data_IF_789158244539
#
_entry.id   IF_789158244539
#
_cell.length_a   1.000
_cell.length_b   1.000
_cell.length_c   1.000
_cell.angle_alpha   90.00
_cell.angle_beta   90.00
_cell.angle_gamma   90.00
#
_symmetry.space_group_name_H-M   'P 1'
#
loop_
_entity.id
_entity.type
_entity.pdbx_description
1 polymer ?
#
# COMPACT_ATOMS: atom_id res chain seq x y z
N UNK A 1 -0.41 33.93 -1.18
CA UNK A 1 -0.08 32.43 -2.03
C UNK A 1 0.57 31.86 -0.72
N UNK A 2 -0.22 30.66 0.09
CA UNK A 2 0.33 30.50 1.55
C UNK A 2 1.00 28.68 0.82
N UNK A 3 2.05 29.28 1.01
CA UNK A 3 3.24 28.09 1.04
C UNK A 3 2.31 26.45 1.34
N UNK A 4 2.23 25.91 0.13
CA UNK A 4 2.05 24.49 -0.16
C UNK A 4 3.30 23.74 -0.21
N UNK A 5 3.74 23.77 1.62
CA UNK A 5 4.29 22.78 1.94
C UNK A 5 4.45 21.56 1.45
N UNK A 6 5.01 21.53 0.68
CA UNK A 6 6.25 19.98 0.27
C UNK A 6 5.92 18.35 0.93
N UNK A 7 4.19 17.92 1.50
CA UNK A 7 3.84 16.69 1.20
C UNK A 7 4.21 15.90 -0.13
N UNK A 8 5.20 15.16 0.44
CA UNK A 8 5.40 14.18 -0.44
C UNK A 8 4.25 13.42 -0.67
N UNK A 9 3.86 12.76 -2.22
CA UNK A 9 2.23 12.44 -2.86
C UNK A 9 2.21 11.54 -1.69
N UNK A 10 2.91 10.71 -1.28
CA UNK A 10 2.22 8.95 -0.82
C UNK A 10 2.38 9.72 0.46
N UNK A 11 3.22 10.30 1.13
CA UNK A 11 2.81 10.67 2.80
C UNK A 11 1.24 11.38 2.20
N UNK A 12 0.59 12.40 1.66
CA UNK A 12 -0.90 12.72 1.65
C UNK A 12 -1.30 11.59 1.51
N UNK A 13 -1.90 10.49 0.50
CA UNK A 13 -2.79 9.64 0.29
C UNK A 13 -2.63 8.74 1.54
N UNK A 14 -1.01 8.42 2.21
CA UNK A 14 -1.18 7.36 3.80
C UNK A 14 -2.00 8.31 5.03
N UNK A 15 -2.03 9.80 4.86
CA UNK A 15 -2.66 10.68 5.60
C UNK A 15 -3.98 10.42 5.73
N UNK A 16 -4.56 10.24 4.26
CA UNK A 16 -5.93 10.35 4.01
C UNK A 16 -6.45 8.51 4.77
N UNK A 17 -5.53 7.60 4.48
CA UNK A 17 -6.03 6.36 4.78
C UNK A 17 -5.85 6.03 6.65
N UNK A 18 -5.16 7.19 7.46
CA UNK A 18 -5.43 7.58 8.35
C UNK A 18 -6.59 8.29 8.80
N UNK A 19 -7.24 8.82 8.28
CA UNK A 19 -8.32 9.90 8.43
C UNK A 19 -9.78 8.81 8.22
N UNK A 20 -9.16 7.83 7.05
CA UNK A 20 -10.62 6.70 6.96
C UNK A 20 -10.55 5.37 8.21
N UNK A 21 -9.15 5.02 9.02
CA UNK A 21 -8.95 4.21 10.17
C UNK A 21 -9.82 5.11 11.56
N UNK A 22 -9.42 6.54 11.64
CA UNK A 22 -10.29 7.06 12.84
C UNK A 22 -11.77 6.34 12.79
N UNK A 23 -12.71 6.90 11.55
CA UNK A 23 -13.57 6.84 11.66
C UNK A 23 -13.97 5.46 11.93
N UNK A 24 -13.76 4.51 11.88
CA UNK A 24 -13.57 3.19 12.40
C UNK A 24 -13.21 2.91 14.15
N UNK A 25 -12.47 3.68 14.54
CA UNK A 25 -11.35 3.68 16.08
C UNK A 25 -12.44 4.64 16.26
N UNK A 26 -13.56 5.32 15.73
CA UNK A 26 -14.02 6.33 16.77
C UNK A 26 -15.51 5.52 17.67
N UNK A 27 -16.19 4.12 16.95
CA UNK A 27 -16.97 3.68 17.62
C UNK A 27 -16.43 2.12 17.28
N UNK A 28 -15.58 1.69 18.25
CA UNK A 28 -14.47 -0.10 17.81
C UNK A 28 -15.86 -1.19 17.80
N UNK A 29 -17.21 -0.83 18.56
CA UNK A 29 -17.60 -2.19 18.91
C UNK A 29 -18.85 -2.25 17.61
N UNK A 30 -19.24 -1.58 17.44
CA UNK A 30 -19.65 -0.93 15.99
C UNK A 30 -18.81 -1.35 14.94
N UNK A 31 -18.19 -1.09 14.87
CA UNK A 31 -16.85 -1.62 13.56
C UNK A 31 -16.96 -2.76 13.50
N UNK A 32 -16.43 -3.50 14.79
CA UNK A 32 -16.79 -4.93 15.05
C UNK A 32 -17.69 -5.52 14.25
N UNK A 33 -18.88 -5.03 15.25
CA UNK A 33 -20.07 -5.52 14.96
C UNK A 33 -20.68 -5.46 13.18
N UNK A 34 -20.02 -4.88 12.52
CA UNK A 34 -20.30 -4.39 10.90
C UNK A 34 -19.47 -5.70 10.65
N UNK A 35 -18.47 -5.59 10.89
CA UNK A 35 -17.20 -6.53 9.84
C UNK A 35 -17.52 -7.61 10.35
N UNK A 36 -18.63 -8.63 11.30
CA UNK A 36 -19.12 -9.53 11.71
C UNK A 36 -19.93 -10.02 10.42
N UNK A 37 -20.51 -8.97 10.93
CA UNK A 37 -21.95 -9.22 9.67
C UNK A 37 -21.98 -9.35 8.40
N UNK A 38 -20.90 -8.41 7.96
CA UNK A 38 -20.62 -8.48 6.17
C UNK A 38 -19.89 -9.74 5.68
N UNK A 39 -19.38 -10.40 6.79
CA UNK A 39 -18.76 -11.79 6.79
C UNK A 39 -19.73 -12.33 6.56
N UNK A 40 -21.04 -12.68 7.43
CA UNK A 40 -22.06 -13.55 7.25
C UNK A 40 -23.44 -12.99 6.33
N UNK A 41 -23.36 -11.74 5.79
CA UNK A 41 -24.51 -11.53 4.63
C UNK A 41 -23.78 -10.85 3.57
N UNK A 42 -23.35 -11.96 2.23
CA UNK A 42 -22.91 -11.97 1.07
C UNK A 42 -23.52 -10.75 0.61
N UNK A 43 -24.77 -10.36 0.74
CA UNK A 43 -25.31 -9.27 0.25
C UNK A 43 -24.76 -7.81 0.65
N UNK A 44 -24.00 -7.79 1.32
CA UNK A 44 -24.02 -6.47 2.36
C UNK A 44 -21.66 -5.87 1.79
N UNK A 45 -21.31 -7.20 1.54
CA UNK A 45 -20.60 -7.26 0.78
C UNK A 45 -20.12 -6.20 -0.39
N UNK A 46 -21.04 -6.12 -1.41
CA UNK A 46 -20.91 -5.43 -2.69
C UNK A 46 -20.79 -4.22 -2.23
N UNK A 47 -21.85 -4.18 -1.34
CA UNK A 47 -21.47 -1.98 -0.66
C UNK A 47 -20.28 -2.00 -0.55
N UNK A 48 -20.28 -2.66 0.66
CA UNK A 48 -18.51 -2.52 0.99
C UNK A 48 -17.63 -2.57 0.03
N UNK A 49 -17.32 -3.43 -0.86
CA UNK A 49 -16.49 -3.29 -1.98
C UNK A 49 -16.26 -1.72 -3.08
N UNK A 50 -17.95 -1.51 -3.02
CA UNK A 50 -18.16 -0.41 -3.52
C UNK A 50 -17.50 0.96 -3.76
N UNK A 51 -17.53 0.85 -1.58
CA UNK A 51 -16.59 1.83 -0.64
C UNK A 51 -15.62 2.06 -1.39
N UNK A 52 -14.81 1.07 -0.73
CA UNK A 52 -13.30 0.60 -1.13
C UNK A 52 -12.95 0.86 -2.41
N UNK A 53 -13.60 0.53 -3.33
CA UNK A 53 -13.47 1.12 -4.71
C UNK A 53 -13.16 2.30 -5.24
N UNK A 54 -14.48 3.40 -4.49
CA UNK A 54 -14.28 4.76 -4.62
C UNK A 54 -13.04 5.17 -4.36
N UNK A 55 -12.77 5.13 -2.92
CA UNK A 55 -11.86 5.61 -1.92
C UNK A 55 -10.42 4.97 -3.11
N UNK A 56 -10.05 3.83 -3.59
CA UNK A 56 -8.40 3.76 -3.94
C UNK A 56 -8.36 4.97 -5.51
N UNK A 57 -9.66 4.67 -6.27
CA UNK A 57 -10.01 5.50 -7.16
C UNK A 57 -9.44 7.24 -6.80
N UNK A 58 -10.12 7.61 -5.95
CA UNK A 58 -9.60 9.01 -5.86
C UNK A 58 -8.31 8.84 -5.02
N UNK A 59 -7.51 8.06 -4.57
CA UNK A 59 -6.52 8.29 -4.15
C UNK A 59 -5.55 8.57 -5.15
N UNK A 60 -6.16 7.34 -6.65
CA UNK A 60 -5.13 6.94 -7.56
C UNK A 60 -5.28 8.62 -8.37
N UNK A 61 -6.44 9.10 -8.42
CA UNK A 61 -7.01 10.15 -9.36
C UNK A 61 -5.84 11.22 -8.48
N UNK A 62 -6.04 11.57 -7.46
CA UNK A 62 -4.63 12.41 -6.49
C UNK A 62 -3.43 12.44 -7.31
N UNK A 63 -3.06 11.29 -7.10
CA UNK A 63 -1.60 10.76 -7.42
C UNK A 63 -1.08 10.97 -8.77
N UNK A 64 -1.98 10.63 -9.67
CA UNK A 64 -1.71 10.98 -11.22
C UNK A 64 -1.56 12.42 -11.77
N UNK A 65 -2.29 13.00 -10.96
CA UNK A 65 -2.38 14.43 -11.22
C UNK A 65 -0.92 15.13 -10.65
N UNK A 66 -0.59 14.35 -9.51
CA UNK A 66 0.78 14.68 -8.95
C UNK A 66 1.80 14.37 -9.71
N UNK A 67 2.00 12.76 -10.11
CA UNK A 67 3.03 12.32 -10.95
C UNK A 67 2.39 12.82 -12.52
N UNK A 68 1.78 13.46 -13.02
CA UNK A 68 1.62 14.13 -14.30
C UNK A 68 2.93 14.73 -15.34
N UNK A 69 3.68 13.83 -16.31
CA UNK A 69 5.01 14.06 -16.85
C UNK A 69 5.97 13.71 -16.01
N UNK A 70 6.36 12.45 -15.30
CA UNK A 70 6.64 11.67 -15.14
C UNK A 70 6.73 10.68 -15.92
N UNK A 71 7.80 9.44 -16.12
CA UNK A 71 7.99 8.48 -16.63
C UNK A 71 7.28 7.40 -15.97
N UNK A 72 5.94 7.14 -16.47
CA UNK A 72 5.29 5.91 -16.27
C UNK A 72 4.56 6.32 -14.70
N UNK A 73 3.98 7.77 -14.66
CA UNK A 73 3.34 8.18 -13.24
C UNK A 73 2.26 7.93 -13.42
N UNK A 74 1.17 7.34 -14.44
CA UNK A 74 -0.23 6.59 -14.34
C UNK A 74 0.30 5.72 -13.58
N UNK A 75 1.05 4.35 -14.18
CA UNK A 75 1.56 3.62 -13.42
C UNK A 75 1.55 3.28 -11.78
N UNK A 76 2.61 4.15 -11.53
CA UNK A 76 3.04 4.00 -10.51
C UNK A 76 1.69 4.94 -9.86
N UNK A 77 1.08 5.85 -9.87
CA UNK A 77 -0.10 6.08 -9.31
C UNK A 77 -0.80 5.53 -8.89
N UNK A 78 -1.14 4.44 -9.89
CA UNK A 78 -1.65 3.11 -9.64
C UNK A 78 -1.34 2.04 -8.25
N UNK A 79 -0.33 1.81 -8.44
CA UNK A 79 0.45 0.70 -7.89
C UNK A 79 0.37 0.97 -6.54
N UNK A 80 0.89 2.93 -6.24
CA UNK A 80 0.64 3.31 -4.70
C UNK A 80 -1.00 3.50 -4.47
N UNK A 81 -1.50 4.27 -4.85
CA UNK A 81 -3.04 3.76 -4.47
C UNK A 81 -3.59 2.62 -4.06
N UNK A 82 -3.28 1.48 -4.84
CA UNK A 82 -3.60 0.10 -4.48
C UNK A 82 -2.53 -0.54 -3.29
N UNK A 83 -1.54 -0.04 -3.27
CA UNK A 83 -0.34 -0.97 -1.84
C UNK A 83 -0.70 0.37 -1.08
N UNK A 84 -1.49 1.08 -0.61
CA UNK A 84 -2.08 2.45 0.20
C UNK A 84 -3.30 1.42 0.89
N UNK A 85 -4.52 0.91 0.14
CA UNK A 85 -5.20 0.63 0.43
C UNK A 85 -5.39 -0.71 0.71
N UNK A 86 -4.27 -1.56 0.01
CA UNK A 86 -4.07 -3.03 0.84
C UNK A 86 -3.78 -3.02 1.99
N UNK A 87 -2.65 -2.07 2.47
CA UNK A 87 -2.04 -2.00 3.26
C UNK A 87 -3.11 -1.11 5.09
N UNK A 88 -4.10 -0.59 4.37
CA UNK A 88 -4.99 -0.18 5.50
C UNK A 88 -6.08 -1.17 5.62
N UNK A 89 -6.05 -1.77 4.48
CA UNK A 89 -7.20 -2.55 4.99
C UNK A 89 -6.34 -4.01 5.67
N UNK A 90 -5.03 -4.51 5.46
CA UNK A 90 -4.73 -5.66 6.16
C UNK A 90 -4.95 -5.33 7.78
N UNK A 91 -4.29 -3.78 8.12
CA UNK A 91 -4.14 -3.59 9.65
C UNK A 91 -5.50 -3.58 10.07
N UNK A 92 -6.47 -3.17 9.14
CA UNK A 92 -7.90 -2.78 9.54
C UNK A 92 -8.49 -4.45 10.11
N UNK A 93 -8.47 -5.10 9.39
CA UNK A 93 -8.85 -6.34 9.22
C UNK A 93 -8.05 -7.14 10.32
N UNK A 94 -6.61 -6.45 10.89
CA UNK A 94 -6.62 -7.29 11.96
C UNK A 94 -6.85 -6.95 13.41
N UNK A 95 -6.89 -5.38 13.13
CA UNK A 95 -7.64 -5.15 14.45
C UNK A 95 -8.95 -5.24 14.78
N UNK A 96 -9.78 -5.72 13.61
CA UNK A 96 -11.37 -6.26 13.78
C UNK A 96 -11.50 -7.49 14.27
N UNK A 97 -10.31 -8.41 13.80
CA UNK A 97 -10.11 -9.81 14.22
C UNK A 97 -10.02 -10.10 15.30
N UNK A 98 -9.32 -9.26 16.54
CA UNK A 98 -8.77 -8.38 17.63
C UNK A 98 -10.15 -8.17 18.45
N UNK A 99 -11.21 -8.10 17.81
CA UNK A 99 -12.50 -7.62 18.38
C UNK A 99 -12.17 -6.19 18.86
N UNK A 100 -11.52 -5.47 18.35
CA UNK A 100 -11.04 -4.14 18.61
C UNK A 100 -10.22 -3.78 19.64
N UNK A 101 -9.42 -4.75 19.89
CA UNK A 101 -8.46 -4.56 21.43
C UNK A 101 -7.63 -4.05 20.28
N UNK A 102 -6.22 -3.55 21.19
CA UNK A 102 -4.90 -3.04 20.83
C UNK A 102 -5.32 -1.54 19.85
N UNK A 103 -4.22 -0.88 19.79
CA UNK A 103 -3.69 0.07 19.35
C UNK A 103 -4.23 0.66 17.55
N UNK A 104 -5.15 0.40 17.09
CA UNK A 104 -5.80 0.69 16.08
C UNK A 104 -4.47 1.52 14.72
N UNK A 105 -4.57 2.39 15.61
CA UNK A 105 -3.41 4.16 14.78
C UNK A 105 -2.19 3.20 14.84
N UNK A 106 -1.71 2.40 15.50
CA UNK A 106 0.02 1.94 15.46
C UNK A 106 0.03 1.07 14.62
N UNK A 107 -1.14 0.00 14.39
CA UNK A 107 -1.27 -0.87 13.35
C UNK A 107 -1.07 -0.43 12.11
N UNK A 108 -1.85 0.66 12.03
CA UNK A 108 -2.00 1.09 10.61
C UNK A 108 -0.89 1.93 10.16
N UNK A 109 -0.38 3.02 11.12
CA UNK A 109 0.86 3.77 11.16
C UNK A 109 1.69 2.72 10.46
N UNK A 110 1.93 1.81 11.24
CA UNK A 110 2.99 0.69 10.98
C UNK A 110 2.88 0.24 9.24
N UNK A 111 2.03 0.03 9.22
CA UNK A 111 1.79 -0.99 7.82
C UNK A 111 1.41 0.22 6.29
N UNK A 112 1.20 1.92 6.84
CA UNK A 112 1.32 2.77 5.80
C UNK A 112 2.68 3.54 5.75
N UNK A 113 3.53 2.79 7.09
CA UNK A 113 5.59 3.52 7.15
C UNK A 113 5.88 2.68 5.80
N UNK A 114 5.63 1.42 6.24
CA UNK A 114 5.93 0.32 4.79
C UNK A 114 5.58 0.99 3.81
N UNK A 115 4.58 1.17 3.22
CA UNK A 115 3.96 1.70 1.74
C UNK A 115 5.16 3.04 1.28
N UNK A 116 5.34 3.96 2.60
CA UNK A 116 5.99 5.07 2.37
C UNK A 116 7.39 4.59 2.10
N UNK A 117 8.14 4.02 2.96
CA UNK A 117 9.33 3.27 2.70
C UNK A 117 9.96 2.76 1.28
N UNK A 118 8.89 2.05 0.80
CA UNK A 118 8.60 1.38 -0.68
C UNK A 118 8.48 2.79 -1.29
N UNK A 119 8.12 3.54 -1.52
CA UNK A 119 7.60 3.96 -2.62
C UNK A 119 8.14 5.57 -2.60
N UNK A 120 8.27 5.90 -1.26
CA UNK A 120 9.34 7.81 -1.54
C UNK A 120 10.04 7.49 -2.20
N UNK A 121 10.00 8.81 -3.23
CA UNK A 121 11.72 9.07 -3.84
C UNK A 121 12.43 9.71 -3.42
N UNK A 122 13.58 8.18 -3.50
CA UNK A 122 14.99 9.30 -3.13
C UNK A 122 14.93 10.62 -3.33
N UNK A 123 15.15 11.57 -2.32
CA UNK A 123 15.06 12.94 -2.77
C UNK A 123 16.85 13.31 -3.58
N UNK A 124 16.36 13.90 -4.59
CA UNK A 124 17.97 14.05 -5.22
C UNK A 124 19.14 14.47 -5.14
N UNK A 125 18.88 15.08 -3.56
CA UNK A 125 19.95 15.76 -2.66
C UNK A 125 20.43 14.79 -1.46
N UNK A 126 21.39 14.02 -1.75
CA UNK A 126 22.23 13.26 -1.13
C UNK A 126 22.96 12.19 -2.19
N UNK A 127 24.15 12.67 -2.44
CA UNK A 127 25.41 11.70 -3.12
C UNK A 127 25.38 10.60 -2.49
N UNK A 128 25.85 9.39 -2.73
CA UNK A 128 25.81 8.07 -2.18
C UNK A 128 27.17 8.31 -0.91
N UNK A 129 26.57 7.53 -0.11
CA UNK A 129 27.72 6.94 1.24
C UNK A 129 27.77 5.46 0.82
N UNK A 130 28.91 4.91 0.30
CA UNK A 130 28.81 3.60 -0.08
C UNK A 130 28.84 2.58 1.01
N UNK A 131 28.76 1.22 0.75
CA UNK A 131 28.38 0.00 1.90
C UNK A 131 26.92 -0.52 1.83
N UNK A 132 26.71 -1.57 1.16
CA UNK A 132 27.49 -2.84 0.82
C UNK A 132 26.71 -3.32 -0.32
N UNK A 133 27.19 -4.21 -0.69
CA UNK A 133 26.55 -5.30 -1.75
C UNK A 133 25.40 -5.39 -1.26
N UNK A 134 24.55 -5.16 -1.52
CA UNK A 134 23.57 -6.08 -2.23
C UNK A 134 23.34 -7.13 -3.16
N UNK A 135 23.13 -8.32 -2.76
CA UNK A 135 22.76 -9.16 -3.72
C UNK A 135 21.55 -9.07 -4.72
N UNK A 136 22.25 -8.64 -5.78
CA UNK A 136 21.41 -7.89 -7.03
C UNK A 136 21.43 -9.42 -7.81
N UNK A 137 20.10 -10.48 -7.99
CA UNK A 137 20.58 -11.32 -8.57
C UNK A 137 19.67 -11.39 -10.32
N UNK A 138 20.32 -10.86 -11.16
CA UNK A 138 19.97 -10.72 -12.72
C UNK A 138 19.48 -12.27 -12.80
N UNK A 139 18.38 -11.91 -13.72
CA UNK A 139 18.45 -13.44 -14.57
C UNK A 139 17.69 -12.88 -16.07
N UNK A 140 19.16 -13.35 -16.52
CA UNK A 140 18.43 -13.09 -18.19
C UNK A 140 18.18 -14.28 -19.04
N UNK A 141 17.00 -14.10 -19.52
CA UNK A 141 16.44 -15.64 -20.11
C UNK A 141 16.52 -15.33 -21.79
N UNK A 142 16.33 -16.13 -22.24
CA UNK A 142 15.59 -16.04 -24.09
C UNK A 142 14.65 -15.48 -24.15
N UNK A 143 14.21 -14.89 -25.11
CA UNK A 143 12.92 -14.15 -25.64
C UNK A 143 11.99 -15.71 -26.20
N UNK A 144 11.00 -16.02 -25.12
CA UNK A 144 10.17 -17.60 -25.13
C UNK A 144 10.49 -18.74 -24.38
N UNK A 145 10.96 -18.26 -22.97
CA UNK A 145 11.32 -19.51 -22.21
C UNK A 145 9.83 -19.08 -21.37
N UNK A 146 9.68 -20.58 -20.85
CA UNK A 146 8.58 -20.54 -20.03
C UNK A 146 8.73 -20.41 -18.71
N UNK A 147 7.88 -19.90 -18.29
CA UNK A 147 7.47 -19.48 -16.81
C UNK A 147 8.45 -20.50 -15.43
N UNK A 148 7.77 -21.35 -15.83
CA UNK A 148 8.43 -22.59 -15.06
C UNK A 148 9.51 -22.81 -14.83
N UNK A 149 10.64 -22.36 -16.03
CA UNK A 149 12.17 -22.27 -16.36
C UNK A 149 12.69 -20.98 -15.39
N UNK A 150 12.22 -19.95 -15.66
CA UNK A 150 12.64 -18.96 -14.88
C UNK A 150 12.62 -19.12 -13.46
N UNK A 151 11.30 -19.24 -12.87
CA UNK A 151 10.81 -19.43 -11.61
C UNK A 151 12.24 -21.20 -10.78
N UNK A 152 12.22 -21.83 -11.81
CA UNK A 152 13.13 -22.65 -11.02
C UNK A 152 14.70 -22.10 -11.31
N UNK A 153 15.58 -21.12 -11.91
CA UNK A 153 16.22 -20.36 -12.09
C UNK A 153 16.23 -19.36 -10.69
N UNK A 154 15.01 -19.01 -10.38
CA UNK A 154 15.46 -18.27 -9.42
C UNK A 154 15.53 -18.96 -8.12
N UNK A 155 14.55 -19.90 -8.01
CA UNK A 155 14.74 -21.10 -6.54
C UNK A 155 16.09 -21.67 -6.63
N UNK A 156 16.47 -21.62 -7.92
CA UNK A 156 18.28 -22.60 -7.60
C UNK A 156 19.04 -21.55 -7.12
N UNK A 157 18.85 -20.15 -7.47
CA UNK A 157 19.76 -18.84 -6.86
C UNK A 157 19.62 -18.49 -5.68
N UNK A 158 18.28 -18.28 -5.06
CA UNK A 158 18.01 -18.39 -3.82
C UNK A 158 18.45 -19.58 -2.32
N UNK A 159 18.38 -20.68 -3.43
CA UNK A 159 18.64 -21.59 -2.77
C UNK A 159 20.09 -22.41 -1.91
N UNK A 160 21.10 -20.78 -2.37
CA UNK A 160 22.38 -21.65 -2.21
C UNK A 160 22.92 -19.88 -1.44
N UNK A 161 21.87 -19.61 -0.82
CA UNK A 161 21.97 -18.29 0.58
C UNK A 161 21.79 -18.90 2.21
#
# INVERSE_FOLDING_TARGET
AEDDTGFEPVRRVCDAARLVLRMYAENPSFSVQRYRLTKRVPGLRAYELSVVWRYERALAEYLRQRFAGLPDGILRADVIAAAVVAAHNNALRSWLRSDGAGDASAMVDHALEYVQSTYSSPSPSAAPVAEHPEDVVVVVSRRGAPLWRVVQEIETTLGRS
#
